data_IF_036621877755
#
_entry.id   IF_036621877755
#
_cell.length_a   1.000
_cell.length_b   1.000
_cell.length_c   1.000
_cell.angle_alpha   90.00
_cell.angle_beta   90.00
_cell.angle_gamma   90.00
#
_symmetry.space_group_name_H-M   'P 1'
#
loop_
_entity.id
_entity.type
_entity.pdbx_description
1 polymer ?
#
# COMPACT_ATOMS: atom_id res chain seq x y z
N UNK A 1 -18.44 0.02 6.36
CA UNK A 1 -18.32 0.93 6.67
C UNK A 1 -17.98 1.99 5.45
N UNK A 2 -18.02 2.94 5.43
CA UNK A 2 -17.89 4.13 4.42
C UNK A 2 -16.59 4.37 4.27
N UNK A 3 -15.73 4.37 3.21
CA UNK A 3 -14.63 5.05 3.00
C UNK A 3 -14.25 6.60 3.66
N UNK A 4 -13.20 6.51 4.02
CA UNK A 4 -13.30 7.97 4.33
C UNK A 4 -12.18 8.94 3.41
N UNK A 5 -11.42 8.29 2.69
CA UNK A 5 -10.79 8.36 1.08
C UNK A 5 -11.17 7.56 0.24
N UNK A 6 -11.35 8.34 -0.78
CA UNK A 6 -11.94 7.68 -2.09
C UNK A 6 -10.91 7.35 -2.75
N UNK A 7 -10.81 6.83 -4.15
CA UNK A 7 -9.73 6.46 -5.24
C UNK A 7 -9.65 7.56 -5.73
N UNK A 8 -10.52 8.97 -5.83
CA UNK A 8 -10.31 10.16 -6.64
C UNK A 8 -9.36 11.52 -5.22
N UNK A 9 -9.82 10.92 -4.43
CA UNK A 9 -8.85 11.70 -3.25
C UNK A 9 -7.61 11.03 -3.44
N UNK A 10 -7.24 9.86 -3.67
CA UNK A 10 -6.02 9.19 -3.88
C UNK A 10 -5.44 10.06 -4.63
N UNK A 11 -5.87 10.08 -6.37
CA UNK A 11 -5.47 9.86 -7.27
C UNK A 11 -5.12 11.91 -7.02
N UNK A 12 -6.16 12.47 -6.53
CA UNK A 12 -5.70 14.09 -5.92
C UNK A 12 -4.45 14.01 -5.76
N UNK A 13 -4.13 13.58 -4.48
CA UNK A 13 -2.82 13.54 -3.91
C UNK A 13 -1.76 13.33 -4.36
N UNK A 14 -1.87 12.38 -5.52
CA UNK A 14 -0.70 11.66 -5.89
C UNK A 14 -0.80 13.06 -7.32
N UNK A 15 -1.66 13.53 -7.87
CA UNK A 15 -1.69 14.90 -8.88
C UNK A 15 -2.04 13.76 -9.89
N UNK A 16 -3.25 13.81 -10.42
CA UNK A 16 -3.53 14.15 -11.76
C UNK A 16 -2.79 13.93 -12.67
N UNK A 17 -1.53 14.46 -13.21
CA UNK A 17 -0.70 14.42 -14.55
C UNK A 17 0.23 13.17 -13.63
N UNK A 18 0.82 13.02 -12.57
CA UNK A 18 1.95 11.93 -12.12
C UNK A 18 0.88 10.62 -12.04
N UNK A 19 -0.17 11.06 -11.74
CA UNK A 19 -0.84 9.56 -11.87
C UNK A 19 -0.96 9.05 -13.30
N UNK A 20 -1.79 9.55 -14.15
CA UNK A 20 -1.82 9.10 -15.56
C UNK A 20 -0.70 8.87 -16.20
N UNK A 21 0.72 9.54 -16.07
CA UNK A 21 1.83 8.98 -16.57
C UNK A 21 2.51 8.07 -15.21
N UNK A 22 2.02 7.33 -14.28
CA UNK A 22 2.47 6.53 -13.38
C UNK A 22 2.01 5.17 -13.98
N UNK A 23 0.52 5.38 -14.81
CA UNK A 23 0.00 4.17 -14.90
C UNK A 23 -0.13 4.11 -16.40
N UNK A 24 0.54 4.81 -16.86
CA UNK A 24 1.42 4.42 -18.35
C UNK A 24 2.31 3.96 -17.88
N UNK A 25 3.72 4.26 -17.26
CA UNK A 25 4.81 3.43 -17.17
C UNK A 25 4.28 1.93 -16.28
N UNK A 26 3.57 1.71 -15.99
CA UNK A 26 3.02 0.73 -14.97
C UNK A 26 2.59 -0.25 -16.37
N UNK A 27 1.73 -0.15 -16.90
CA UNK A 27 1.21 -0.09 -18.00
C UNK A 27 2.69 -0.88 -19.28
N UNK A 28 3.01 0.00 -19.72
CA UNK A 28 4.00 -0.14 -20.31
C UNK A 28 4.90 -1.46 -19.90
N UNK A 29 5.48 -1.26 -18.33
CA UNK A 29 6.36 -1.89 -17.69
C UNK A 29 6.08 -3.61 -17.72
N UNK A 30 4.90 -3.56 -17.19
CA UNK A 30 4.31 -4.83 -16.74
C UNK A 30 3.54 -5.55 -17.73
N UNK A 31 3.25 -4.74 -19.01
CA UNK A 31 2.60 -5.04 -19.90
C UNK A 31 0.72 -5.48 -19.80
N UNK A 32 0.32 -5.11 -18.42
CA UNK A 32 -1.18 -4.98 -18.54
C UNK A 32 -1.96 -4.01 -19.16
N UNK A 33 -3.32 -4.16 -18.95
CA UNK A 33 -3.81 -2.93 -19.45
C UNK A 33 -4.00 -1.90 -18.69
N UNK A 34 -4.75 -0.81 -19.34
CA UNK A 34 -4.67 0.31 -18.42
C UNK A 34 -5.33 0.30 -16.95
N UNK A 35 -6.62 -0.68 -17.05
CA UNK A 35 -7.31 -0.65 -15.89
C UNK A 35 -6.54 -1.46 -14.80
N UNK A 36 -5.76 -2.73 -15.21
CA UNK A 36 -4.83 -2.92 -14.12
C UNK A 36 -3.95 -2.28 -13.89
N UNK A 37 -3.17 -1.76 -14.47
CA UNK A 37 -2.09 -0.45 -13.98
C UNK A 37 -2.81 0.36 -13.64
N UNK A 38 -4.08 0.76 -13.31
CA UNK A 38 -4.84 1.76 -12.85
C UNK A 38 -4.65 1.41 -10.82
N UNK A 39 -5.22 -0.32 -11.10
CA UNK A 39 -5.09 -1.05 -9.86
C UNK A 39 -4.09 -1.26 -9.03
N UNK A 40 -2.81 -1.11 -9.87
CA UNK A 40 -1.85 -1.27 -8.96
C UNK A 40 -1.08 0.12 -8.21
N UNK A 41 -1.58 0.99 -9.56
CA UNK A 41 -1.71 2.72 -8.79
C UNK A 41 -1.99 2.87 -7.76
N UNK A 42 -3.44 2.75 -7.78
CA UNK A 42 -4.46 2.67 -6.51
C UNK A 42 -3.62 2.38 -5.32
N UNK A 43 -3.00 1.00 -5.80
CA UNK A 43 -3.06 0.21 -4.43
C UNK A 43 -1.51 0.86 -3.57
N UNK A 44 -0.28 1.00 -4.40
CA UNK A 44 0.44 1.92 -3.97
C UNK A 44 0.15 3.02 -3.68
N UNK A 45 -1.16 3.99 -4.03
CA UNK A 45 -1.39 5.00 -3.41
C UNK A 45 -1.88 4.86 -2.26
N UNK A 46 -2.89 3.89 -1.52
CA UNK A 46 -3.20 3.17 -0.57
C UNK A 46 -2.21 3.05 0.67
N UNK A 47 -0.81 2.55 -0.16
CA UNK A 47 0.48 1.77 0.60
C UNK A 47 1.08 3.23 1.43
N UNK A 48 1.31 3.90 0.57
CA UNK A 48 1.96 5.50 0.85
C UNK A 48 0.79 6.27 1.71
N UNK A 49 -0.22 6.50 1.60
CA UNK A 49 -1.14 6.92 2.54
C UNK A 49 -1.09 6.43 4.00
N UNK A 50 -1.13 4.96 4.24
CA UNK A 50 -1.43 4.15 5.30
C UNK A 50 -0.05 4.58 5.58
N UNK A 51 1.24 4.27 5.26
CA UNK A 51 2.49 4.68 6.15
C UNK A 51 2.95 6.07 6.29
N UNK A 52 2.14 7.13 5.73
CA UNK A 52 1.83 8.43 6.24
C UNK A 52 1.17 8.82 7.12
N UNK A 53 -0.01 8.22 7.09
CA UNK A 53 -1.39 8.63 8.22
C UNK A 53 -0.98 7.83 9.41
N UNK A 54 -0.37 6.71 9.84
CA UNK A 54 0.08 5.89 10.38
C UNK A 54 1.50 5.72 11.02
N UNK A 55 2.79 7.12 11.05
CA UNK A 55 3.56 6.79 10.93
C UNK A 55 4.61 6.27 11.95
N UNK A 56 3.55 6.15 13.19
CA UNK A 56 4.31 5.72 14.65
C UNK A 56 3.60 4.41 14.92
N UNK A 57 2.70 3.59 14.41
CA UNK A 57 2.34 2.32 13.85
C UNK A 57 3.05 1.22 13.14
N UNK A 58 3.65 2.04 11.78
CA UNK A 58 3.56 1.42 10.92
C UNK A 58 5.43 1.95 9.72
N UNK A 59 5.93 3.42 10.38
CA UNK A 59 6.87 3.53 10.40
C UNK A 59 8.16 2.58 10.37
N UNK A 60 9.12 2.51 9.55
CA UNK A 60 9.84 0.87 9.93
C UNK A 60 9.82 -0.70 9.79
N UNK A 61 8.26 -0.27 9.63
CA UNK A 61 7.75 -1.84 9.48
C UNK A 61 8.10 -2.40 7.52
N UNK A 62 8.04 -3.39 7.95
CA UNK A 62 7.96 -4.22 6.20
C UNK A 62 6.38 -4.77 6.86
N UNK A 63 5.60 -3.65 5.87
CA UNK A 63 4.44 -3.98 5.14
C UNK A 63 4.36 -5.01 3.90
N UNK A 64 3.88 -6.28 3.89
CA UNK A 64 4.11 -6.84 2.68
C UNK A 64 3.18 -6.64 1.59
N UNK A 65 3.41 -6.15 0.41
CA UNK A 65 2.83 -5.79 -0.67
C UNK A 65 2.98 -6.84 -1.66
N UNK A 66 2.59 -6.98 -2.53
CA UNK A 66 3.19 -7.78 -4.06
C UNK A 66 4.27 -7.01 -4.71
N UNK A 67 4.87 -7.30 -4.98
CA UNK A 67 6.29 -6.76 -5.99
C UNK A 67 5.86 -5.97 -6.73
N UNK A 68 4.39 -6.26 -7.49
CA UNK A 68 4.00 -5.35 -8.54
C UNK A 68 3.78 -3.70 -7.62
N UNK A 69 3.57 -3.77 -6.88
CA UNK A 69 2.72 -2.44 -6.09
C UNK A 69 4.54 -1.78 -5.87
N UNK A 70 5.31 -2.43 -5.10
CA UNK A 70 6.63 -1.60 -4.91
C UNK A 70 7.49 -1.24 -5.90
N UNK A 71 7.26 -1.89 -6.90
CA UNK A 71 7.61 -1.39 -8.36
C UNK A 71 6.78 -0.13 -8.70
N UNK A 72 5.94 0.05 -8.63
CA UNK A 72 5.27 1.16 -8.75
C UNK A 72 5.47 2.77 -8.05
N UNK A 73 6.10 2.31 -6.44
CA UNK A 73 6.65 2.86 -5.60
C UNK A 73 7.95 3.13 -5.99
N UNK A 74 8.38 2.29 -6.43
CA UNK A 74 10.33 2.59 -7.19
C UNK A 74 10.16 3.72 -7.99
N UNK A 75 9.34 3.79 -9.02
CA UNK A 75 8.84 4.44 -10.18
C UNK A 75 8.69 5.95 -9.76
N UNK A 76 7.92 6.12 -8.36
CA UNK A 76 7.25 7.56 -7.86
C UNK A 76 8.81 8.27 -7.39
N UNK A 77 9.63 7.13 -6.72
CA UNK A 77 10.73 7.88 -5.68
C UNK A 77 11.95 8.22 -6.82
N UNK A 78 11.54 8.02 -8.12
CA UNK A 78 12.30 8.86 -9.51
C UNK A 78 12.03 10.11 -9.49
N UNK A 79 10.53 10.09 -9.47
CA UNK A 79 10.24 11.57 -9.57
C UNK A 79 10.40 12.51 -8.49
N UNK A 80 12.02 12.66 -8.47
CA UNK A 80 12.39 13.32 -7.38
C UNK A 80 11.43 14.39 -6.38
N UNK A 81 11.36 15.62 -7.44
CA UNK A 81 10.96 16.48 -7.02
C UNK A 81 8.99 16.35 -6.19
N UNK A 82 8.66 15.65 -7.48
CA UNK A 82 7.09 14.99 -7.33
C UNK A 82 7.13 14.13 -6.26
N UNK A 83 7.75 13.09 -5.73
CA UNK A 83 7.71 12.07 -4.32
C UNK A 83 8.16 13.29 -3.37
N UNK A 84 8.91 13.74 -3.63
CA UNK A 84 8.90 14.82 -2.33
C UNK A 84 8.22 15.78 -2.07
N UNK A 85 7.23 16.78 -2.82
CA UNK A 85 5.90 17.00 -2.58
C UNK A 85 4.73 16.24 -1.82
N UNK A 86 5.08 15.10 -2.99
CA UNK A 86 3.61 14.22 -2.56
C UNK A 86 3.93 13.45 -0.93
N UNK A 87 5.54 13.63 -0.77
CA UNK A 87 5.43 13.18 1.03
C UNK A 87 5.24 14.46 2.26
N UNK A 88 5.69 15.34 1.70
CA UNK A 88 6.05 16.17 2.46
C UNK A 88 4.70 17.51 2.71
N UNK A 89 4.06 17.41 1.36
CA UNK A 89 2.98 18.51 1.18
C UNK A 89 1.65 17.92 1.16
N UNK A 90 1.55 17.01 0.56
CA UNK A 90 0.32 16.19 -0.24
C UNK A 90 -0.02 15.18 1.18
N UNK A 91 0.83 13.98 1.07
CA UNK A 91 0.08 13.07 1.61
C UNK A 91 -0.07 13.59 3.72
N UNK A 92 -0.87 13.07 4.49
CA UNK A 92 -1.46 13.20 5.51
C UNK A 92 -0.29 13.44 7.33
N UNK A 93 0.85 12.71 6.50
CA UNK A 93 1.85 12.53 8.02
C UNK A 93 3.03 14.08 7.60
N UNK A 94 2.95 14.30 6.19
CA UNK A 94 3.70 16.18 6.40
C UNK A 94 5.40 14.89 6.33
N UNK A 95 5.93 13.86 6.09
CA UNK A 95 7.21 13.85 5.87
C UNK A 95 7.99 12.80 4.97
N UNK A 96 8.95 12.90 4.56
CA UNK A 96 9.68 12.20 3.36
C UNK A 96 9.31 10.64 3.90
N UNK A 97 9.47 9.98 3.22
CA UNK A 97 8.82 8.46 3.07
C UNK A 97 9.97 7.92 3.16
N UNK A 98 10.71 7.11 3.74
CA UNK A 98 12.08 6.59 3.31
C UNK A 98 12.15 5.15 2.72
N UNK A 99 12.33 4.88 1.29
CA UNK A 99 12.45 3.67 1.05
C UNK A 99 13.68 3.06 1.11
N UNK A 100 13.94 1.40 1.34
CA UNK A 100 15.11 0.66 1.49
C UNK A 100 14.63 -0.92 0.91
N UNK A 101 15.60 -0.98 -0.68
CA UNK A 101 15.62 -2.10 -1.09
C UNK A 101 15.57 -3.34 -0.68
N UNK A 102 15.08 -3.78 1.22
CA UNK A 102 16.25 -4.86 1.82
C UNK A 102 14.82 -5.85 1.81
N UNK A 103 15.60 -7.08 1.87
CA UNK A 103 14.53 -8.37 1.20
C UNK A 103 13.72 -8.87 2.78
N UNK A 104 12.93 -9.27 2.60
CA UNK A 104 12.49 -9.56 3.94
C UNK A 104 12.88 -10.76 4.84
N UNK A 105 14.13 -11.85 3.98
CA UNK A 105 15.02 -12.29 4.77
C UNK A 105 16.00 -11.18 5.30
N UNK A 106 16.43 -9.95 4.79
CA UNK A 106 17.70 -9.24 5.47
C UNK A 106 16.80 -8.24 6.40
N UNK A 107 15.53 -8.51 6.63
CA UNK A 107 14.99 -7.18 7.54
C UNK A 107 15.07 -7.55 9.14
N UNK A 108 14.99 -8.85 8.92
CA UNK A 108 15.00 -10.02 10.39
C UNK A 108 16.36 -10.50 10.65
N UNK A 109 17.42 -10.16 11.00
CA UNK A 109 18.09 -11.24 12.64
C UNK A 109 17.14 -11.45 13.36
N UNK A 110 16.39 -12.60 13.33
CA UNK A 110 15.30 -13.31 14.29
C UNK A 110 14.83 -12.70 14.76
N UNK A 111 13.83 -11.85 14.68
CA UNK A 111 12.39 -11.45 15.45
C UNK A 111 11.97 -12.65 16.22
N UNK A 112 11.23 -12.58 17.10
CA UNK A 112 9.98 -13.46 17.43
C UNK A 112 9.23 -13.54 16.65
N UNK A 113 8.59 -14.83 16.25
CA UNK A 113 7.89 -14.88 14.56
C UNK A 113 6.84 -14.68 15.53
N UNK A 114 6.34 -14.42 16.81
CA UNK A 114 4.97 -13.63 17.06
C UNK A 114 4.59 -12.55 16.37
N UNK A 115 5.54 -11.51 16.69
CA UNK A 115 5.87 -9.86 16.46
C UNK A 115 5.83 -9.59 15.14
N UNK A 116 6.52 -10.53 14.39
CA UNK A 116 6.36 -10.75 12.92
C UNK A 116 5.22 -10.46 11.95
N UNK A 117 4.07 -11.32 12.67
CA UNK A 117 2.28 -11.66 12.68
C UNK A 117 2.08 -10.63 12.75
N UNK A 118 2.16 -9.94 14.17
CA UNK A 118 1.51 -8.69 14.77
C UNK A 118 2.16 -7.49 13.91
N UNK A 119 3.23 -7.32 13.71
CA UNK A 119 3.87 -6.09 12.22
C UNK A 119 3.24 -6.46 11.20
N UNK A 120 2.89 -7.62 10.25
CA UNK A 120 2.05 -7.83 8.81
C UNK A 120 0.82 -7.86 9.29
N UNK A 121 -0.07 -7.89 10.16
CA UNK A 121 -1.57 -7.82 10.39
C UNK A 121 -1.53 -6.71 10.89
N UNK A 122 -1.13 -5.32 11.40
CA UNK A 122 -1.17 -4.39 12.21
C UNK A 122 -2.19 -3.35 10.87
N UNK A 123 -1.71 -3.46 9.57
CA UNK A 123 -2.16 -2.42 8.81
C UNK A 123 -3.45 -2.82 8.26
N UNK A 124 -3.90 -3.80 8.63
CA UNK A 124 -5.27 -4.41 7.92
C UNK A 124 -6.34 -3.57 8.50
N UNK A 125 -7.02 -3.05 9.70
CA UNK A 125 -7.65 -2.58 10.48
C UNK A 125 -7.48 -1.09 9.64
N UNK A 126 -6.10 -0.66 9.72
CA UNK A 126 -6.04 1.00 9.14
C UNK A 126 -6.66 0.96 7.95
N UNK A 127 -6.27 -0.20 6.94
CA UNK A 127 -6.52 0.09 5.63
C UNK A 127 -8.59 0.21 5.69
N UNK A 128 -8.83 -1.08 6.54
CA UNK A 128 -10.19 -0.74 6.75
C UNK A 128 -11.23 0.55 6.85
N UNK A 129 -10.18 0.99 7.96
CA UNK A 129 -10.92 2.32 8.81
C UNK A 129 -10.77 3.65 7.47
N UNK A 130 -9.69 3.84 6.64
CA UNK A 130 -9.39 4.43 5.42
C UNK A 130 -10.03 4.51 4.27
N UNK A 131 -9.87 3.42 4.03
CA UNK A 131 -10.76 3.04 2.54
C UNK A 131 -11.99 1.88 2.12
N UNK A 132 -12.00 1.86 3.33
CA UNK A 132 -13.80 0.27 3.36
C UNK A 132 -13.19 -0.50 3.29
N UNK A 133 -14.16 -1.99 3.02
CA UNK A 133 -13.57 -2.89 2.68
C UNK A 133 -12.98 -3.47 1.60
N UNK A 134 -11.92 -4.96 1.63
CA UNK A 134 -11.21 -4.70 0.23
C UNK A 134 -12.66 -5.22 -0.72
N UNK A 135 -11.96 -4.70 -1.63
CA UNK A 135 -12.81 -5.04 -2.85
C UNK A 135 -12.56 -6.13 -3.57
N UNK A 136 -13.22 -6.90 -4.22
CA UNK A 136 -12.55 -8.34 -4.73
C UNK A 136 -11.26 -8.78 -5.56
N UNK A 137 -10.81 -7.33 -6.42
CA UNK A 137 -9.58 -7.19 -6.59
C UNK A 137 -8.63 -6.85 -5.91
N UNK A 138 -8.82 -6.62 -5.06
CA UNK A 138 -7.49 -5.76 -4.09
C UNK A 138 -6.49 -6.94 -3.34
N UNK A 139 -7.28 -7.91 -2.72
CA UNK A 139 -6.73 -8.74 -2.25
C UNK A 139 -5.25 -9.36 -2.49
N UNK A 140 -5.48 -9.10 -4.12
CA UNK A 140 -4.05 -10.19 -4.32
C UNK A 140 -3.04 -9.11 -4.95
N UNK A 141 -3.29 -8.14 -4.28
CA UNK A 141 -2.13 -7.05 -4.68
C UNK A 141 -1.49 -6.97 -2.90
N UNK A 142 -2.53 -7.75 -1.87
CA UNK A 142 -1.86 -7.34 -0.27
C UNK A 142 -1.59 -8.76 0.07
N UNK A 143 -0.43 -9.34 0.17
CA UNK A 143 0.04 -10.77 0.07
C UNK A 143 -0.54 -11.44 1.78
N UNK A 144 -0.51 -10.24 2.78
CA UNK A 144 -1.22 -10.89 4.26
C UNK A 144 -2.80 -11.47 4.00
N UNK A 145 -3.49 -10.02 3.55
CA UNK A 145 -4.88 -10.31 3.65
C UNK A 145 -5.23 -11.41 2.26
N UNK A 146 -4.35 -11.80 1.41
CA UNK A 146 -4.78 -12.70 0.52
C UNK A 146 -4.67 -14.37 0.86
N UNK A 147 -3.44 -14.01 2.02
CA UNK A 147 -3.14 -15.61 2.86
C UNK A 147 -4.47 -15.70 3.69
N UNK A 148 -4.50 -14.85 4.33
CA UNK A 148 -5.34 -14.82 5.36
C UNK A 148 -6.94 -15.04 4.37
N UNK A 149 -7.24 -14.92 3.14
CA UNK A 149 -8.86 -15.12 3.16
C UNK A 149 -7.87 -16.90 2.22
N UNK A 150 -7.44 -16.82 1.33
CA UNK A 150 -7.38 -18.17 0.58
C UNK A 150 -6.61 -19.33 0.78
N UNK A 151 -5.54 -19.08 2.06
CA UNK A 151 -5.15 -19.88 2.95
C UNK A 151 -5.40 -20.75 4.33
N UNK A 152 -6.37 -19.29 5.02
CA UNK A 152 -6.49 -19.95 6.17
C UNK A 152 -7.89 -19.69 6.28
N UNK A 153 -8.89 -19.33 4.93
CA UNK A 153 -10.27 -19.49 4.81
C UNK A 153 -10.99 -18.97 5.42
N UNK A 154 -10.09 -17.43 5.97
CA UNK A 154 -11.34 -16.34 6.56
C UNK A 154 -11.57 -15.64 5.97
N UNK A 155 -13.03 -15.23 6.13
CA UNK A 155 -14.10 -14.64 5.12
C UNK A 155 -13.53 -12.72 5.14
N UNK A 156 -14.31 -12.12 3.74
CA UNK A 156 -14.02 -11.27 4.15
C UNK A 156 -14.51 -10.38 5.17
N UNK A 157 -15.80 -10.75 5.93
CA UNK A 157 -16.36 -10.29 6.77
C UNK A 157 -15.82 -10.38 8.15
N UNK A 158 -14.75 -11.75 8.44
CA UNK A 158 -13.68 -11.93 9.58
C UNK A 158 -12.46 -10.91 9.32
N UNK A 159 -11.94 -10.98 8.16
CA UNK A 159 -10.85 -9.94 8.24
C UNK A 159 -11.19 -8.38 8.11
N UNK A 160 -12.75 -7.50 7.66
CA UNK A 160 -13.45 -6.63 7.92
C UNK A 160 -13.66 -6.39 9.60
N UNK A 161 -14.29 -7.71 9.93
CA UNK A 161 -14.23 -7.41 11.88
C UNK A 161 -12.93 -6.93 12.71
N UNK A 162 -11.60 -7.53 11.97
CA UNK A 162 -9.75 -7.18 12.57
C UNK A 162 -10.00 -5.60 12.78
N UNK A 163 -9.94 -5.51 14.51
CA UNK A 163 -9.85 -4.62 15.01
C UNK A 163 -8.17 -3.60 15.51
N UNK A 164 -7.98 -2.36 15.33
CA UNK A 164 -6.85 -2.10 15.40
C UNK A 164 -6.28 -1.66 16.77
#
# INVERSE_FOLDING_TARGET
MSPIVTPEDLRELIGPRLWDETVAHTAHTTGTDTASAQRLVLECARYLYLISAHRERLAGLFLPVEQAVDEVWHYLILQTREYRELCENRLPGGEFIHHRSISYQDYGAEPDRRQMIEEGLRWIPLYQNAFGPFAEGALQHWTMARFLVEEMRMSLDDLGALTA
#
